data_IF_187618997442
#
_entry.id   IF_187618997442
#
_cell.length_a   1.000
_cell.length_b   1.000
_cell.length_c   1.000
_cell.angle_alpha   90.00
_cell.angle_beta   90.00
_cell.angle_gamma   90.00
#
_symmetry.space_group_name_H-M   'P 1'
#
loop_
_entity.id
_entity.type
_entity.pdbx_description
1 polymer ?
#
# COMPACT_ATOMS: atom_id res chain seq x y z
N UNK A 1 42.18 -38.13 14.11
CA UNK A 1 41.74 -38.71 12.53
C UNK A 1 41.19 -37.10 12.78
N UNK A 2 41.73 -36.40 12.34
CA UNK A 2 41.18 -34.77 12.44
C UNK A 2 39.94 -34.92 11.39
N UNK A 3 38.78 -34.70 11.61
CA UNK A 3 37.55 -34.08 10.41
C UNK A 3 37.34 -32.86 10.47
N UNK A 4 38.23 -33.03 9.15
CA UNK A 4 37.93 -31.81 8.18
C UNK A 4 36.73 -31.30 7.81
N UNK A 5 36.10 -30.44 8.93
CA UNK A 5 34.08 -30.69 8.05
C UNK A 5 34.59 -29.17 7.25
N UNK A 6 34.17 -29.18 5.65
CA UNK A 6 34.10 -28.05 5.04
C UNK A 6 33.39 -26.89 5.55
N UNK A 7 33.51 -25.78 6.05
CA UNK A 7 32.98 -24.23 6.63
C UNK A 7 32.22 -24.02 4.84
N UNK A 8 31.05 -24.83 4.46
CA UNK A 8 30.00 -23.96 3.43
C UNK A 8 29.54 -22.23 4.17
N UNK A 9 30.47 -21.73 4.01
CA UNK A 9 30.10 -19.95 3.97
C UNK A 9 29.12 -19.92 2.50
N UNK A 10 28.12 -19.56 3.27
CA UNK A 10 27.13 -19.44 2.47
C UNK A 10 27.19 -17.78 2.30
N UNK A 11 28.02 -17.71 1.57
CA UNK A 11 27.62 -16.13 0.99
C UNK A 11 26.89 -15.46 0.39
N UNK A 12 25.65 -14.92 0.92
CA UNK A 12 24.48 -14.45 0.52
C UNK A 12 25.11 -13.07 -0.35
N UNK A 13 25.11 -13.14 -1.66
CA UNK A 13 25.46 -12.14 -2.52
C UNK A 13 24.62 -11.10 -2.41
N UNK A 14 24.72 -10.42 -1.41
CA UNK A 14 24.52 -8.92 -1.40
C UNK A 14 24.25 -8.12 -2.64
N UNK A 15 23.22 -8.71 -3.70
CA UNK A 15 22.24 -7.67 -4.92
C UNK A 15 23.08 -6.09 -4.66
N UNK A 16 23.12 -5.10 -5.53
CA UNK A 16 23.19 -3.94 -5.36
C UNK A 16 22.11 -3.25 -5.03
N UNK A 17 21.93 -2.77 -4.19
CA UNK A 17 20.69 -1.88 -3.52
C UNK A 17 19.99 -1.31 -5.00
N UNK A 18 18.92 -1.21 -5.16
CA UNK A 18 18.14 -0.21 -6.38
C UNK A 18 18.79 1.31 -5.88
N UNK A 19 19.14 2.12 -6.69
CA UNK A 19 19.87 3.55 -6.42
C UNK A 19 18.22 4.39 -6.31
N UNK A 20 18.18 5.29 -5.45
CA UNK A 20 17.34 6.29 -4.92
C UNK A 20 16.53 7.00 -6.08
N UNK A 21 17.08 7.05 -7.32
CA UNK A 21 16.51 7.77 -8.36
C UNK A 21 15.73 6.78 -8.37
N UNK A 22 15.72 5.38 -8.96
CA UNK A 22 15.10 4.30 -9.62
C UNK A 22 13.82 4.03 -8.83
N UNK A 23 14.56 3.96 -7.50
CA UNK A 23 13.07 4.12 -6.60
C UNK A 23 11.82 5.13 -6.60
N UNK A 24 12.47 6.34 -6.66
CA UNK A 24 11.74 7.12 -6.96
C UNK A 24 11.14 7.27 -8.24
N UNK A 25 11.52 6.90 -9.57
CA UNK A 25 11.05 6.22 -10.73
C UNK A 25 9.94 5.48 -10.70
N UNK A 26 9.94 4.16 -9.82
CA UNK A 26 9.31 3.40 -9.72
C UNK A 26 7.89 3.64 -8.62
N UNK A 27 8.26 4.64 -8.29
CA UNK A 27 7.28 5.30 -7.16
C UNK A 27 6.15 5.94 -7.72
N UNK A 28 7.18 6.73 -8.94
CA UNK A 28 6.21 7.97 -9.66
C UNK A 28 5.33 7.00 -10.59
N UNK A 29 5.83 6.10 -11.29
CA UNK A 29 5.05 5.02 -12.53
C UNK A 29 4.19 3.96 -12.21
N UNK A 30 3.82 4.05 -10.47
CA UNK A 30 3.02 3.26 -9.83
C UNK A 30 2.52 4.37 -9.50
N UNK A 31 2.27 5.70 -9.18
CA UNK A 31 0.83 6.56 -8.87
C UNK A 31 0.23 6.87 -10.54
N UNK A 32 1.23 7.32 -11.50
CA UNK A 32 0.62 7.08 -13.01
C UNK A 32 0.13 6.13 -13.08
N UNK A 33 0.27 5.33 -12.89
CA UNK A 33 -0.64 4.01 -12.95
C UNK A 33 -1.99 3.94 -12.75
N UNK A 34 -2.03 4.00 -11.57
CA UNK A 34 -3.29 4.22 -10.30
C UNK A 34 -4.07 5.32 -10.85
N UNK A 35 -3.61 6.54 -10.93
CA UNK A 35 -4.23 8.14 -11.47
C UNK A 35 -4.82 7.63 -12.67
N UNK A 36 -3.64 7.17 -13.64
CA UNK A 36 -4.35 7.09 -15.20
C UNK A 36 -5.87 6.40 -15.27
N UNK A 37 -5.96 4.92 -14.98
CA UNK A 37 -6.97 4.15 -14.53
C UNK A 37 -8.53 5.21 -14.33
N UNK A 38 -8.27 6.17 -13.60
CA UNK A 38 -8.92 6.80 -12.58
C UNK A 38 -9.05 8.03 -12.22
N UNK A 39 -9.09 8.85 -13.16
CA UNK A 39 -8.20 10.36 -12.83
C UNK A 39 -9.15 11.16 -11.47
N UNK A 40 -10.28 10.66 -11.44
CA UNK A 40 -11.43 11.54 -10.54
C UNK A 40 -11.13 11.40 -9.33
N UNK A 41 -9.99 10.68 -8.74
CA UNK A 41 -9.87 10.24 -7.48
C UNK A 41 -9.16 11.50 -7.49
N UNK A 42 -8.01 11.64 -7.99
CA UNK A 42 -7.38 13.01 -7.69
C UNK A 42 -8.12 14.72 -8.28
N UNK A 43 -8.69 14.65 -9.60
CA UNK A 43 -9.16 15.80 -9.88
C UNK A 43 -10.28 16.15 -9.64
N UNK A 44 -11.45 15.09 -9.12
CA UNK A 44 -12.68 15.37 -8.82
C UNK A 44 -12.81 14.60 -7.81
N UNK A 45 -12.30 14.50 -6.71
CA UNK A 45 -12.24 13.40 -5.54
C UNK A 45 -13.11 13.25 -4.88
N UNK A 46 -13.90 12.22 -4.55
CA UNK A 46 -15.13 11.85 -3.96
C UNK A 46 -15.51 10.54 -2.48
N UNK A 47 -15.71 10.65 -1.86
CA UNK A 47 -15.94 9.91 -0.99
C UNK A 47 -16.14 8.36 -1.05
N UNK A 48 -15.97 7.31 -1.07
CA UNK A 48 -16.36 6.25 -1.19
C UNK A 48 -17.27 5.22 -0.46
N UNK A 49 -18.47 4.95 -0.59
CA UNK A 49 -19.40 4.09 0.46
C UNK A 49 -18.83 4.52 1.87
N UNK A 50 -18.32 3.85 2.73
CA UNK A 50 -18.02 4.24 4.35
C UNK A 50 -17.52 5.40 4.10
N UNK A 51 -16.45 5.71 3.52
CA UNK A 51 -15.37 6.76 3.39
C UNK A 51 -16.00 8.75 4.51
N UNK A 52 -16.85 8.39 3.83
CA UNK A 52 -17.92 10.25 4.22
C UNK A 52 -18.65 9.43 5.49
N UNK A 53 -19.85 8.80 5.66
CA UNK A 53 -20.69 8.42 6.27
C UNK A 53 -20.14 7.46 7.53
N UNK A 54 -19.00 6.87 7.86
CA UNK A 54 -18.51 6.18 8.49
C UNK A 54 -17.33 6.69 8.55
N UNK A 55 -16.49 6.65 8.25
CA UNK A 55 -15.20 6.90 8.77
C UNK A 55 -14.64 8.66 9.08
N UNK A 56 -15.23 9.70 7.89
CA UNK A 56 -15.26 10.55 8.02
C UNK A 56 -16.01 11.36 9.15
N UNK A 57 -17.56 10.65 9.17
CA UNK A 57 -18.44 10.91 9.97
C UNK A 57 -17.85 10.69 11.57
N UNK A 58 -17.36 9.70 11.95
CA UNK A 58 -17.47 9.02 13.44
C UNK A 58 -16.44 10.25 13.97
N UNK A 59 -14.99 10.50 13.08
CA UNK A 59 -14.14 11.14 13.51
C UNK A 59 -14.32 12.86 13.49
N UNK A 60 -15.59 13.03 12.54
CA UNK A 60 -15.97 14.45 12.80
C UNK A 60 -16.61 14.36 14.78
N UNK A 61 -17.90 13.62 14.45
CA UNK A 61 -18.71 13.89 15.95
C UNK A 61 -18.08 13.12 17.12
N UNK A 62 -17.28 11.88 16.97
CA UNK A 62 -16.66 11.35 18.22
C UNK A 62 -15.32 12.02 19.00
N UNK A 63 -14.65 12.44 17.98
CA UNK A 63 -13.31 13.35 17.62
C UNK A 63 -12.33 11.83 17.01
N UNK A 64 -11.73 12.44 16.75
CA UNK A 64 -10.39 11.99 16.23
C UNK A 64 -9.82 10.43 16.44
N UNK A 65 -9.56 10.85 18.01
CA UNK A 65 -8.96 9.56 18.95
C UNK A 65 -9.81 8.94 19.16
N UNK A 66 -10.93 9.05 19.23
CA UNK A 66 -11.70 8.03 20.43
C UNK A 66 -12.41 6.97 19.07
N UNK A 67 -12.48 7.70 18.09
CA UNK A 67 -13.43 7.22 16.65
C UNK A 67 -11.89 6.40 15.99
N UNK A 68 -10.78 6.22 16.44
CA UNK A 68 -9.90 4.85 16.55
C UNK A 68 -10.36 3.76 16.83
N UNK A 69 -11.11 3.76 18.14
CA UNK A 69 -10.96 2.15 18.66
C UNK A 69 -12.08 1.97 18.35
N UNK A 70 -13.28 2.63 17.82
CA UNK A 70 -14.86 1.47 17.69
C UNK A 70 -14.78 0.74 16.38
N UNK A 71 -15.11 -0.57 17.00
CA UNK A 71 -15.24 -1.60 15.49
C UNK A 71 -16.58 -0.71 14.49
N UNK A 72 -16.14 -1.46 13.91
CA UNK A 72 -17.24 -1.66 12.45
C UNK A 72 -17.27 -2.97 11.78
N UNK A 73 -18.62 -3.42 11.25
CA UNK A 73 -18.82 -5.02 10.81
C UNK A 73 -18.25 -5.82 11.84
N UNK A 74 -17.62 -5.66 13.06
CA UNK A 74 -17.39 -6.61 14.35
C UNK A 74 -15.92 -6.72 14.45
N UNK A 75 -15.33 -5.90 13.76
CA UNK A 75 -13.72 -5.82 13.79
C UNK A 75 -13.15 -4.81 13.81
N UNK A 76 -12.06 -4.54 14.12
CA UNK A 76 -11.24 -3.20 14.01
C UNK A 76 -11.21 -2.69 12.88
N UNK A 77 -11.55 -1.31 11.99
CA UNK A 77 -11.11 -0.71 10.94
C UNK A 77 -10.21 0.62 10.96
N UNK A 78 -9.15 -0.23 11.91
CA UNK A 78 -7.80 1.27 12.41
C UNK A 78 -7.45 2.08 11.33
N UNK A 79 -6.90 1.36 10.24
CA UNK A 79 -6.27 2.22 9.06
C UNK A 79 -7.01 3.18 8.55
N UNK A 80 -8.65 2.65 8.34
CA UNK A 80 -9.91 3.60 7.30
C UNK A 80 -10.17 5.07 8.42
N UNK A 81 -10.54 4.44 9.96
CA UNK A 81 -9.96 5.50 11.31
C UNK A 81 -9.35 5.96 11.16
N UNK A 82 -7.82 6.05 11.08
CA UNK A 82 -7.29 6.54 10.96
C UNK A 82 -6.75 7.96 9.43
N UNK A 83 -7.25 7.50 8.62
CA UNK A 83 -7.58 8.18 7.26
C UNK A 83 -8.76 9.13 7.18
N UNK A 84 -9.95 8.73 8.24
CA UNK A 84 -10.43 9.80 8.47
C UNK A 84 -10.40 10.98 10.33
N UNK A 85 -9.55 10.23 10.71
CA UNK A 85 -8.76 11.34 12.37
C UNK A 85 -7.67 12.19 10.96
N UNK A 86 -7.25 12.04 9.95
CA UNK A 86 -6.57 12.44 9.34
C UNK A 86 -6.77 13.86 8.43
N UNK A 87 -7.59 13.37 7.81
CA UNK A 87 -8.39 14.19 7.37
C UNK A 87 -9.17 15.42 7.74
N UNK A 88 -9.06 15.73 9.39
CA UNK A 88 -9.63 16.10 10.31
C UNK A 88 -9.02 17.37 10.10
N UNK A 89 -7.43 17.40 9.59
CA UNK A 89 -6.68 18.57 9.71
C UNK A 89 -6.83 19.59 8.73
N UNK A 90 -7.80 18.61 7.79
CA UNK A 90 -8.24 19.65 6.50
C UNK A 90 -9.26 20.03 6.39
N UNK A 91 -9.60 21.15 5.71
CA UNK A 91 -10.89 21.74 5.52
C UNK A 91 -11.44 20.50 4.92
N UNK A 92 -13.17 20.43 5.32
CA UNK A 92 -13.96 19.19 4.96
C UNK A 92 -13.90 19.31 2.69
N UNK A 93 -13.77 20.18 2.49
CA UNK A 93 -13.34 20.42 0.74
C UNK A 93 -12.43 19.32 0.18
N UNK A 94 -11.32 19.23 0.94
CA UNK A 94 -10.05 18.39 0.59
C UNK A 94 -10.48 17.02 1.37
N UNK A 95 -11.30 16.85 2.12
CA UNK A 95 -11.19 15.43 2.72
C UNK A 95 -11.42 14.05 2.09
N UNK A 96 -12.15 14.05 1.17
CA UNK A 96 -12.47 13.11 -0.10
C UNK A 96 -10.85 13.13 -0.49
N UNK A 97 -10.35 14.36 -0.79
CA UNK A 97 -8.43 13.94 -1.80
C UNK A 97 -7.90 13.86 -0.71
N UNK A 98 -7.82 13.44 0.32
CA UNK A 98 -7.04 13.18 1.73
C UNK A 98 -7.13 11.56 1.46
N UNK A 99 -8.79 11.14 1.54
CA UNK A 99 -9.07 10.01 1.94
C UNK A 99 -8.73 8.84 0.54
N UNK A 100 -8.33 9.57 -0.55
CA UNK A 100 -7.72 9.22 -2.13
C UNK A 100 -6.67 9.04 -1.85
N UNK A 101 -5.80 9.87 -1.40
CA UNK A 101 -4.48 10.24 -1.29
C UNK A 101 -4.08 8.98 -0.67
N UNK A 102 -4.88 8.75 0.72
CA UNK A 102 -3.92 7.58 1.56
C UNK A 102 -4.13 6.04 1.02
N UNK A 103 -5.47 5.82 0.47
CA UNK A 103 -5.66 5.21 -0.23
C UNK A 103 -4.66 4.69 -1.78
N UNK A 104 -4.48 5.41 -2.69
CA UNK A 104 -3.33 5.35 -3.31
C UNK A 104 -1.97 5.09 -3.11
N UNK A 105 -1.59 5.35 -1.71
CA UNK A 105 -0.22 5.28 -1.26
C UNK A 105 -0.68 3.59 -0.94
N UNK A 106 -1.58 3.23 0.14
CA UNK A 106 -1.60 2.05 0.02
C UNK A 106 -1.73 0.65 -0.66
N UNK A 107 -2.45 1.32 -1.91
CA UNK A 107 -2.48 0.66 -2.93
C UNK A 107 -1.24 0.19 -3.51
N UNK A 108 -0.25 1.24 -3.62
CA UNK A 108 1.01 1.04 -4.59
C UNK A 108 2.01 0.04 -3.36
N UNK A 109 1.57 -0.01 -2.38
CA UNK A 109 2.83 -0.30 -1.45
C UNK A 109 3.10 -2.12 -1.38
N UNK A 110 1.88 -3.01 -2.33
CA UNK A 110 3.02 -4.30 -2.48
C UNK A 110 3.59 -4.42 -4.34
N UNK A 111 3.27 -2.98 -4.61
CA UNK A 111 4.25 -3.11 -5.76
C UNK A 111 5.54 -2.60 -5.57
N UNK A 112 5.94 -1.76 -4.42
CA UNK A 112 6.92 -1.22 -4.41
C UNK A 112 7.50 -2.16 -3.51
N UNK A 113 7.30 -3.08 -2.13
CA UNK A 113 7.61 -3.95 -1.45
C UNK A 113 8.01 -5.31 -2.59
N UNK A 114 7.42 -5.89 -3.84
CA UNK A 114 7.64 -6.46 -4.66
C UNK A 114 9.12 -6.30 -5.81
N UNK A 115 8.89 -5.01 -6.27
CA UNK A 115 10.19 -4.69 -6.83
C UNK A 115 11.34 -4.26 -5.85
N UNK A 116 10.87 -4.46 -4.53
CA UNK A 116 12.35 -3.62 -3.90
C UNK A 116 13.54 -5.12 -3.67
N UNK A 117 14.70 -5.27 -3.60
CA UNK A 117 15.77 -6.33 -3.34
C UNK A 117 15.28 -6.77 -2.41
N UNK A 118 14.34 -6.94 -1.36
CA UNK A 118 14.34 -8.44 -0.33
C UNK A 118 13.33 -9.10 -1.22
N UNK A 119 12.70 -8.93 -1.81
CA UNK A 119 11.91 -10.01 -3.01
C UNK A 119 12.98 -10.61 -3.70
N UNK A 120 14.42 -10.33 -3.97
CA UNK A 120 15.39 -10.88 -4.93
C UNK A 120 15.71 -12.18 -4.63
N UNK A 121 15.08 -12.61 -3.03
CA UNK A 121 15.74 -14.42 -3.26
C UNK A 121 14.33 -15.05 -3.51
N UNK A 122 12.92 -14.62 -3.23
CA UNK A 122 11.87 -15.29 -3.95
C UNK A 122 11.56 -15.38 -5.95
N UNK A 123 12.10 -14.09 -5.86
CA UNK A 123 12.08 -13.72 -7.52
C UNK A 123 13.49 -12.84 -8.01
N UNK A 124 14.46 -13.93 -8.52
CA UNK A 124 15.65 -13.01 -8.58
C UNK A 124 15.71 -12.53 -9.97
N UNK A 125 14.66 -12.54 -10.66
CA UNK A 125 14.64 -11.45 -11.99
C UNK A 125 14.08 -10.63 -12.14
N UNK A 126 14.69 -9.37 -12.12
CA UNK A 126 14.31 -7.96 -11.66
C UNK A 126 13.60 -7.20 -12.60
N UNK A 127 13.40 -8.20 -13.93
CA UNK A 127 11.92 -7.76 -14.65
C UNK A 127 10.75 -8.73 -14.50
N UNK A 128 10.98 -9.67 -14.01
CA UNK A 128 9.54 -10.36 -13.94
C UNK A 128 9.14 -9.66 -12.37
N UNK A 129 10.04 -9.26 -11.41
CA UNK A 129 9.43 -8.42 -10.53
C UNK A 129 8.33 -7.13 -11.11
N UNK A 130 9.19 -6.27 -11.90
CA UNK A 130 8.85 -5.46 -12.46
C UNK A 130 7.17 -5.58 -13.13
N UNK A 131 7.37 -6.75 -13.68
CA UNK A 131 5.97 -7.21 -14.64
C UNK A 131 5.26 -7.58 -13.32
N UNK A 132 5.45 -8.64 -12.47
CA UNK A 132 4.46 -8.89 -11.50
C UNK A 132 3.39 -7.52 -10.58
N UNK A 133 4.56 -6.64 -10.21
CA UNK A 133 4.25 -5.35 -9.53
C UNK A 133 3.45 -4.54 -10.76
N UNK A 134 3.58 -4.51 -12.04
CA UNK A 134 2.68 -3.53 -13.03
C UNK A 134 1.08 -4.80 -13.29
N UNK A 135 1.58 -6.24 -13.28
CA UNK A 135 0.11 -6.87 -13.37
C UNK A 135 -0.50 -6.28 -12.19
N UNK A 136 -0.52 -6.28 -10.55
CA UNK A 136 -0.90 -6.13 -9.47
C UNK A 136 -1.76 -4.63 -9.82
N UNK A 137 -0.55 -3.42 -10.45
CA UNK A 137 -1.34 -2.48 -10.33
C UNK A 137 -2.32 -1.96 -11.46
N UNK A 138 -2.33 -3.08 -12.79
CA UNK A 138 -3.09 -3.03 -13.87
C UNK A 138 -4.19 -4.02 -14.14
N UNK A 139 -4.50 -4.57 -12.41
CA UNK A 139 -5.12 -5.32 -13.11
C UNK A 139 -6.57 -5.12 -13.33
N UNK A 140 -7.10 -5.69 -14.47
CA UNK A 140 -8.21 -5.23 -14.73
C UNK A 140 -9.80 -5.20 -14.14
N UNK A 141 -11.00 -4.97 -14.40
CA UNK A 141 -11.85 -5.09 -13.26
C UNK A 141 -11.51 -5.26 -11.72
N UNK A 142 -10.94 -4.09 -11.45
CA UNK A 142 -10.87 -3.73 -10.21
C UNK A 142 -11.20 -2.41 -9.35
N UNK A 143 -12.57 -2.13 -9.88
CA UNK A 143 -12.73 -0.98 -9.86
C UNK A 143 -13.44 -0.64 -8.21
N UNK A 144 -13.93 -1.60 -7.38
CA UNK A 144 -14.25 -1.46 -6.25
C UNK A 144 -13.59 -1.61 -5.25
N UNK A 145 -12.10 -1.88 -5.35
CA UNK A 145 -11.21 -1.83 -4.47
C UNK A 145 -9.88 -0.68 -5.18
N UNK A 146 -10.14 0.12 -6.24
CA UNK A 146 -9.20 1.23 -6.61
C UNK A 146 -9.44 2.64 -6.06
N UNK A 147 -7.93 2.63 -5.27
CA UNK A 147 -7.80 4.22 -4.50
C UNK A 147 -8.93 4.82 -3.71
N UNK A 148 -9.68 3.74 -3.15
CA UNK A 148 -10.47 4.27 -2.13
C UNK A 148 -10.49 3.39 -0.54
N UNK A 149 -10.43 4.51 0.58
CA UNK A 149 -9.92 3.57 2.03
C UNK A 149 -10.66 2.82 2.29
N UNK A 150 -11.82 2.62 2.04
CA UNK A 150 -12.69 1.17 2.63
C UNK A 150 -12.20 0.07 2.37
N UNK A 151 -11.82 -0.20 0.81
CA UNK A 151 -11.14 -0.95 0.57
C UNK A 151 -9.81 -1.24 1.18
N UNK A 152 -9.10 -0.42 2.03
CA UNK A 152 -7.52 -0.61 2.08
C UNK A 152 -7.23 -2.07 1.99
N UNK A 153 -7.94 -2.49 3.25
CA UNK A 153 -7.86 -3.77 3.83
C UNK A 153 -6.91 -4.70 2.78
N UNK A 154 -7.66 -5.19 2.03
CA UNK A 154 -7.15 -5.89 0.75
C UNK A 154 -5.67 -5.78 0.00
N UNK A 155 -5.35 -4.63 0.05
CA UNK A 155 -3.71 -3.70 -0.13
C UNK A 155 -3.06 -4.19 1.19
N UNK A 156 -3.46 -4.01 2.33
CA UNK A 156 -2.68 -4.05 3.53
C UNK A 156 -2.64 -5.91 3.46
N UNK A 157 -3.73 -6.78 3.59
CA UNK A 157 -3.14 -8.18 3.58
C UNK A 157 -1.82 -8.58 2.83
N UNK A 158 -1.84 -8.34 1.18
CA UNK A 158 -0.97 -8.68 0.41
C UNK A 158 0.09 -8.21 1.02
N UNK A 159 0.28 -6.60 1.29
CA UNK A 159 1.46 -6.03 2.33
C UNK A 159 2.08 -6.98 3.34
N UNK A 160 0.84 -7.58 4.28
CA UNK A 160 1.34 -8.41 5.18
C UNK A 160 1.91 -9.63 4.84
N UNK A 161 1.69 -10.29 3.93
CA UNK A 161 1.94 -11.43 3.84
C UNK A 161 3.35 -11.15 3.01
N UNK A 162 3.53 -10.27 2.13
CA UNK A 162 4.98 -9.69 1.34
C UNK A 162 5.83 -9.14 2.20
N UNK A 163 5.64 -8.62 3.34
CA UNK A 163 6.50 -8.95 4.29
C UNK A 163 7.26 -10.09 5.03
N UNK A 164 5.98 -10.91 5.71
CA UNK A 164 6.33 -12.11 5.60
C UNK A 164 7.76 -12.89 5.24
N UNK A 165 6.85 -13.08 3.84
CA UNK A 165 8.02 -13.36 2.28
C UNK A 165 8.88 -12.91 2.12
N UNK A 166 8.90 -11.54 2.46
CA UNK A 166 10.56 -10.77 2.01
C UNK A 166 11.72 -11.23 3.01
N UNK A 167 13.17 -11.16 2.86
CA UNK A 167 13.82 -11.96 3.53
C UNK A 167 14.26 -10.57 4.03
N UNK A 168 14.65 -11.08 5.44
CA UNK A 168 15.01 -9.88 6.52
C UNK A 168 16.09 -9.02 5.94
#
# INVERSE_FOLDING_TARGET
MNLNIPEHSNQVKHKPDLTWKLRCLILFIAVAIVVSRRPDVVFNAQFYAEDGRVWYADAYNLGAIPSLFLPYAGYLTTIQRLGGAVSQIFPFLWAPLVFNLIAIIIQILPAILITSSRFSVLIPNRYSRLFLAFLYLALPNSIEIHANLTNTQWHLAIVAYLVVAATP
#
